data_IF_952496913477
#
_entry.id   IF_952496913477
#
_cell.length_a   1.000
_cell.length_b   1.000
_cell.length_c   1.000
_cell.angle_alpha   90.00
_cell.angle_beta   90.00
_cell.angle_gamma   90.00
#
_symmetry.space_group_name_H-M   'P 1'
#
loop_
_entity.id
_entity.type
_entity.pdbx_description
1 polymer ?
#
# COMPACT_ATOMS: atom_id res chain seq x y z
N UNK A 1 -1.54 -37.17 25.61
CA UNK A 1 -1.85 -37.23 23.74
C UNK A 1 -2.36 -36.07 23.34
N UNK A 2 -1.58 -34.74 23.12
CA UNK A 2 -2.02 -34.35 22.36
C UNK A 2 -2.82 -34.08 20.92
N UNK A 3 -3.88 -33.49 21.08
CA UNK A 3 -4.42 -33.66 19.58
C UNK A 3 -4.73 -32.30 18.71
N UNK A 4 -3.27 -32.16 17.68
CA UNK A 4 -2.95 -31.41 16.79
C UNK A 4 -4.09 -30.91 15.42
N UNK A 5 -5.41 -30.66 16.21
CA UNK A 5 -6.19 -30.34 14.68
C UNK A 5 -5.77 -29.56 13.69
N UNK A 6 -5.99 -30.04 12.75
CA UNK A 6 -5.37 -29.34 11.32
C UNK A 6 -5.94 -27.65 11.28
N UNK A 7 -5.17 -27.20 11.24
CA UNK A 7 -5.65 -25.56 11.04
C UNK A 7 -6.08 -25.94 9.33
N UNK A 8 -7.65 -25.37 9.07
CA UNK A 8 -7.32 -25.04 7.40
C UNK A 8 -7.09 -24.23 6.49
N UNK A 9 -6.62 -24.78 5.85
CA UNK A 9 -5.41 -24.38 4.78
C UNK A 9 -5.91 -23.29 4.63
N UNK A 10 -5.54 -21.85 4.73
CA UNK A 10 -6.57 -20.45 4.10
C UNK A 10 -6.42 -20.31 2.89
N UNK A 11 -6.94 -20.88 2.21
CA UNK A 11 -7.53 -20.45 0.66
C UNK A 11 -7.49 -18.99 0.09
N UNK A 12 -6.49 -18.20 0.40
CA UNK A 12 -6.48 -16.98 -0.86
C UNK A 12 -5.44 -16.62 -0.30
N UNK A 13 -4.60 -16.67 -0.99
CA UNK A 13 -3.36 -15.36 -0.59
C UNK A 13 -3.55 -14.42 -0.88
N UNK A 14 -4.47 -12.99 -0.61
CA UNK A 14 -4.78 -11.85 -0.56
C UNK A 14 -3.07 -11.47 -0.11
N UNK A 15 -2.72 -10.73 -1.26
CA UNK A 15 -0.78 -10.19 -1.62
C UNK A 15 -1.37 -9.68 -0.31
N UNK A 16 -0.13 -9.90 0.44
CA UNK A 16 -0.22 -8.64 2.11
C UNK A 16 0.51 -7.54 1.74
N UNK A 17 0.10 -6.15 1.60
CA UNK A 17 0.60 -5.34 1.62
C UNK A 17 2.21 -5.67 2.20
N UNK A 18 3.45 -5.36 2.33
CA UNK A 18 4.98 -5.49 2.13
C UNK A 18 5.73 -4.38 1.23
N UNK A 19 6.84 -4.31 1.86
CA UNK A 19 7.85 -3.82 1.03
C UNK A 19 8.49 -5.18 -0.27
N UNK A 20 8.20 -4.29 -1.45
CA UNK A 20 8.47 -4.79 -2.55
C UNK A 20 7.06 -5.39 -3.23
N UNK A 21 5.90 -5.12 -2.45
CA UNK A 21 4.19 -5.25 -3.03
C UNK A 21 4.21 -4.05 -4.58
N UNK A 22 3.57 -4.65 -5.50
CA UNK A 22 3.47 -3.46 -6.37
C UNK A 22 2.11 -3.52 -5.94
N UNK A 23 1.34 -1.94 -5.94
CA UNK A 23 0.14 -1.72 -5.75
C UNK A 23 -0.65 -0.60 -6.67
N UNK A 24 -1.60 -1.11 -6.93
CA UNK A 24 -2.27 0.25 -7.31
C UNK A 24 -2.87 1.49 -6.18
N UNK A 25 -2.76 2.90 -6.40
CA UNK A 25 -3.18 3.64 -5.24
C UNK A 25 -4.99 4.28 -5.36
N UNK A 26 -5.24 3.89 -4.78
CA UNK A 26 -7.28 4.07 -5.06
C UNK A 26 -7.26 5.43 -4.23
N UNK A 27 -8.78 6.25 -4.45
CA UNK A 27 -9.04 6.94 -3.58
C UNK A 27 -9.88 6.20 -1.94
N UNK A 28 -9.49 7.00 -0.81
CA UNK A 28 -10.16 6.64 0.00
C UNK A 28 -11.56 7.31 0.54
N UNK A 29 -12.56 6.87 0.57
CA UNK A 29 -13.67 7.38 1.66
C UNK A 29 -13.83 8.48 2.33
N UNK A 30 -12.64 8.60 3.08
CA UNK A 30 -12.21 9.29 4.46
C UNK A 30 -10.41 9.51 4.26
N UNK A 31 -10.20 11.02 4.30
CA UNK A 31 -8.74 10.93 4.65
C UNK A 31 -7.50 10.73 3.97
N UNK A 32 -6.63 10.89 3.65
CA UNK A 32 -5.36 10.82 2.84
C UNK A 32 -5.43 11.73 1.52
N UNK A 33 -4.64 11.35 1.04
CA UNK A 33 -4.25 12.66 -0.30
C UNK A 33 -4.93 11.26 -2.14
N UNK A 34 -5.42 12.25 -2.87
CA UNK A 34 -5.84 12.07 -3.60
C UNK A 34 -4.98 11.78 -5.13
N UNK A 35 -4.80 11.36 -5.53
CA UNK A 35 -3.38 11.12 -6.71
C UNK A 35 -3.73 10.77 -7.88
N UNK A 36 -2.75 11.59 -8.81
CA UNK A 36 -3.60 11.44 -10.53
C UNK A 36 -1.48 10.94 -11.32
N UNK A 37 -1.73 10.66 -12.14
CA UNK A 37 -0.54 10.28 -12.85
C UNK A 37 -0.46 11.91 -13.74
N UNK A 38 1.19 12.06 -14.45
CA UNK A 38 1.18 13.23 -15.50
C UNK A 38 0.20 13.54 -16.63
N UNK A 39 -0.83 12.95 -16.88
CA UNK A 39 -1.97 12.42 -17.85
C UNK A 39 -3.70 13.30 -17.12
N UNK A 40 -3.40 13.03 -15.57
CA UNK A 40 -4.61 13.40 -15.21
C UNK A 40 -5.43 12.06 -14.83
N UNK A 41 -4.95 10.78 -15.25
CA UNK A 41 -5.54 9.08 -14.97
C UNK A 41 -5.63 9.28 -13.13
N UNK A 42 -6.40 8.93 -12.78
CA UNK A 42 -6.53 7.96 -11.75
C UNK A 42 -5.96 6.56 -11.47
N UNK A 43 -5.40 6.30 -12.50
CA UNK A 43 -4.35 4.87 -12.63
C UNK A 43 -2.97 5.13 -11.91
N UNK A 44 -3.14 5.04 -10.99
CA UNK A 44 -1.76 5.63 -10.06
C UNK A 44 -1.14 4.16 -9.46
N UNK A 45 -0.14 3.55 -10.47
CA UNK A 45 0.97 2.91 -9.45
C UNK A 45 2.23 2.65 -8.77
N UNK A 46 2.60 1.93 -8.54
CA UNK A 46 3.82 2.21 -7.85
C UNK A 46 4.12 0.82 -6.93
N UNK A 47 5.40 0.75 -5.93
CA UNK A 47 5.77 0.08 -5.46
C UNK A 47 6.05 0.55 -3.81
N UNK A 48 5.60 -0.62 -3.09
CA UNK A 48 6.03 -0.35 -1.09
C UNK A 48 7.42 -0.57 -1.05
N UNK A 49 8.48 0.47 -0.97
CA UNK A 49 10.01 0.95 -0.75
C UNK A 49 10.01 0.66 0.65
N UNK A 50 9.04 1.11 1.71
CA UNK A 50 9.31 1.17 3.16
C UNK A 50 7.90 1.77 3.80
N UNK A 51 8.07 1.29 5.17
CA UNK A 51 6.66 1.79 6.19
C UNK A 51 6.30 3.51 6.38
N UNK A 52 5.61 3.60 6.41
CA UNK A 52 5.17 5.22 6.46
C UNK A 52 5.74 6.26 7.30
N UNK A 53 6.38 7.06 7.40
CA UNK A 53 7.19 8.16 8.82
C UNK A 53 7.90 7.13 9.29
N UNK A 54 7.52 7.94 10.90
CA UNK A 54 8.18 7.29 12.31
C UNK A 54 7.08 6.24 12.80
N UNK A 55 6.42 5.22 12.06
CA UNK A 55 5.62 4.47 12.55
C UNK A 55 6.99 3.43 12.98
N UNK A 56 6.36 2.45 14.37
CA UNK A 56 6.87 1.83 14.74
C UNK A 56 6.81 0.31 14.42
N UNK A 57 7.01 -0.05 13.26
CA UNK A 57 6.42 -1.11 13.08
C UNK A 57 7.63 -2.60 12.79
N UNK A 58 7.09 -3.80 13.15
CA UNK A 58 7.83 -4.62 13.41
C UNK A 58 8.06 -5.50 14.63
N UNK A 59 7.63 -4.64 15.53
CA UNK A 59 7.94 -5.02 17.17
C UNK A 59 6.57 -5.85 17.55
N UNK A 60 6.91 -6.79 18.08
CA UNK A 60 5.99 -7.84 18.99
C UNK A 60 4.62 -7.40 19.86
N UNK A 61 3.35 -7.17 18.69
CA UNK A 61 2.00 -6.57 20.29
C UNK A 61 2.03 -4.81 19.30
N UNK A 62 2.87 -4.50 18.13
CA UNK A 62 2.35 -3.33 17.48
C UNK A 62 1.21 -3.68 16.24
N UNK A 63 0.48 -3.04 15.93
CA UNK A 63 -0.39 -3.31 14.54
C UNK A 63 0.34 -3.30 13.42
N UNK A 64 -0.01 -3.56 12.29
CA UNK A 64 -0.33 -3.46 10.62
C UNK A 64 -0.04 -2.11 10.51
N UNK A 65 1.17 -1.53 10.04
CA UNK A 65 1.25 -0.35 9.50
C UNK A 65 0.11 0.28 8.53
N UNK A 66 0.01 1.75 9.29
CA UNK A 66 -1.46 2.43 8.78
C UNK A 66 -0.59 3.34 7.55
N UNK A 67 0.46 2.98 6.55
CA UNK A 67 0.26 3.88 5.90
C UNK A 67 1.80 3.49 5.15
N UNK A 68 2.37 3.78 4.09
CA UNK A 68 3.60 3.03 3.20
C UNK A 68 4.41 3.62 2.42
N UNK A 69 5.58 4.18 2.25
CA UNK A 69 6.05 4.96 1.25
C UNK A 69 5.83 4.05 0.20
N UNK A 70 5.53 5.01 -0.75
CA UNK A 70 5.55 4.10 -2.81
C UNK A 70 6.16 4.71 -3.43
N UNK A 71 6.71 4.07 -4.21
CA UNK A 71 7.80 4.60 -5.07
C UNK A 71 6.63 4.50 -6.04
N UNK A 72 6.19 5.71 -7.33
CA UNK A 72 5.88 5.71 -8.13
C UNK A 72 6.48 5.31 -9.57
N UNK A 73 6.38 4.28 -10.72
CA UNK A 73 6.08 3.97 -11.60
C UNK A 73 6.45 5.53 -12.67
N UNK A 74 5.71 6.05 -12.98
CA UNK A 74 5.80 7.47 -13.27
C UNK A 74 5.58 8.37 -12.18
N UNK A 75 5.96 10.17 -12.11
CA UNK A 75 5.90 10.67 -11.62
C UNK A 75 4.15 11.46 -11.32
N UNK A 76 3.94 11.19 -9.88
CA UNK A 76 2.01 11.59 -10.00
C UNK A 76 2.02 12.86 -9.31
N UNK A 77 0.92 13.42 -9.21
CA UNK A 77 0.40 14.70 -8.90
C UNK A 77 -1.10 14.27 -7.45
N UNK A 78 -1.01 15.00 -6.39
CA UNK A 78 -2.24 15.16 -5.89
C UNK A 78 -3.49 16.12 -6.91
N UNK A 79 -4.52 15.47 -6.50
CA UNK A 79 -5.39 16.36 -7.03
C UNK A 79 -5.62 17.94 -6.71
N UNK A 80 -5.03 18.23 -5.55
CA UNK A 80 -4.80 19.74 -5.61
C UNK A 80 -4.14 20.19 -5.99
N UNK A 81 -3.19 19.49 -6.68
CA UNK A 81 -1.77 19.92 -7.90
C UNK A 81 -0.77 20.11 -7.22
N UNK A 82 -0.52 19.30 -5.98
CA UNK A 82 1.14 19.32 -5.48
C UNK A 82 1.65 18.50 -6.10
N UNK A 83 3.00 18.21 -6.41
CA UNK A 83 3.91 17.90 -7.09
C UNK A 83 4.56 17.87 -8.47
N UNK A 84 5.29 17.19 -9.28
CA UNK A 84 5.17 15.92 -8.99
C UNK A 84 6.09 15.21 -7.94
N UNK A 85 5.40 13.85 -7.66
CA UNK A 85 6.44 13.28 -6.23
C UNK A 85 6.73 11.39 -7.41
N UNK A 86 7.72 11.79 -6.83
CA UNK A 86 8.42 10.09 -7.67
C UNK A 86 8.03 9.13 -6.57
N UNK A 87 8.03 9.65 -4.88
CA UNK A 87 7.46 8.80 -4.02
C UNK A 87 6.44 9.62 -3.23
N UNK A 88 5.85 8.94 -2.36
CA UNK A 88 4.91 9.48 -1.55
C UNK A 88 4.81 8.33 -0.08
N UNK A 89 4.02 8.93 0.72
CA UNK A 89 3.60 7.98 2.66
C UNK A 89 2.06 8.19 1.76
N UNK A 90 1.33 6.86 1.49
CA UNK A 90 0.18 6.33 1.36
C UNK A 90 -0.56 5.77 2.47
N UNK A 91 -1.62 5.79 2.66
CA UNK A 91 -2.49 5.29 3.41
C UNK A 91 -2.45 3.39 3.00
N UNK A 92 -2.34 2.49 4.09
CA UNK A 92 -2.67 1.40 3.76
C UNK A 92 -4.03 0.86 3.20
N UNK A 93 -5.15 1.63 3.76
CA UNK A 93 -6.34 1.74 3.16
C UNK A 93 -6.61 2.00 1.80
N UNK A 94 -5.57 2.90 1.05
CA UNK A 94 -5.42 3.48 -0.40
C UNK A 94 -4.85 2.33 -1.16
N UNK A 95 -4.14 1.06 -0.56
CA UNK A 95 -2.83 0.51 -1.58
C UNK A 95 -4.24 -0.66 -1.83
N UNK A 96 -4.43 -1.09 -2.85
CA UNK A 96 -4.71 -2.35 -3.77
C UNK A 96 -3.52 -3.20 -4.39
N UNK A 97 -3.38 -4.54 -3.97
CA UNK A 97 -2.09 -5.44 -4.25
C UNK A 97 -2.42 -5.60 -5.83
N UNK A 98 -1.73 -5.71 -6.60
CA UNK A 98 -1.42 -5.89 -7.75
C UNK A 98 -0.91 -7.25 -8.32
N UNK A 99 -1.97 -8.49 -8.26
CA UNK A 99 -1.06 -9.74 -8.65
C UNK A 99 0.13 -9.66 -10.13
N UNK A 100 1.24 -10.28 -10.14
CA UNK A 100 1.78 -9.99 -11.51
C UNK A 100 1.18 -11.96 -11.98
N UNK A 101 0.71 -11.36 -13.24
CA UNK A 101 0.63 -12.05 -14.41
C UNK A 101 1.40 -13.36 -14.65
#
# INVERSE_FOLDING_TARGET
MWNRKKRPEVGRQHASLGIGALVQVVDAQTGGEHWRDAIGSDDVVGVIVAPGGNQLVGYPGVGEPLSWTVAFDEPVYTKDGRGPFERATVLSRQLVPVEPE
#
